data_IF_817482350981
#
_entry.id   IF_817482350981
#
_cell.length_a   1.000
_cell.length_b   1.000
_cell.length_c   1.000
_cell.angle_alpha   90.00
_cell.angle_beta   90.00
_cell.angle_gamma   90.00
#
_symmetry.space_group_name_H-M   'P 1'
#
loop_
_entity.id
_entity.type
_entity.pdbx_description
1 polymer ?
#
# COMPACT_ATOMS: atom_id res chain seq x y z
N UNK A 1 -19.35 -4.61 12.01
CA UNK A 1 -19.73 -4.73 10.58
C UNK A 1 -19.11 -4.27 9.75
N UNK A 2 -19.53 -2.95 9.09
CA UNK A 2 -18.75 -2.13 7.83
C UNK A 2 -17.74 -1.62 8.56
N UNK A 3 -17.21 -1.43 9.99
CA UNK A 3 -16.10 -1.17 10.79
C UNK A 3 -14.37 -2.01 10.55
N UNK A 4 -15.01 -3.16 10.52
CA UNK A 4 -13.94 -4.30 10.17
C UNK A 4 -13.36 -4.59 8.92
N UNK A 5 -13.97 -3.92 7.96
CA UNK A 5 -13.85 -3.40 6.66
C UNK A 5 -13.13 -2.52 6.54
N UNK A 6 -13.16 -1.23 7.03
CA UNK A 6 -12.79 0.00 6.79
C UNK A 6 -11.53 0.23 6.91
N UNK A 7 -10.57 1.23 6.71
CA UNK A 7 -9.21 1.64 7.21
C UNK A 7 -9.81 2.98 7.56
N UNK A 8 -9.38 3.66 8.93
CA UNK A 8 -9.89 4.66 9.63
C UNK A 8 -8.72 5.88 9.43
N UNK A 9 -9.04 7.33 9.95
CA UNK A 9 -7.46 7.52 9.79
C UNK A 9 -6.47 7.28 9.79
N UNK A 10 -6.47 6.92 11.14
CA UNK A 10 -5.66 6.30 12.05
C UNK A 10 -4.54 5.04 11.22
N UNK A 11 -5.29 4.44 10.67
CA UNK A 11 -4.61 3.23 10.08
C UNK A 11 -4.05 3.59 8.20
N UNK A 12 -5.15 4.19 7.86
CA UNK A 12 -4.34 5.49 6.84
C UNK A 12 -3.38 5.64 6.81
N UNK A 13 -2.83 6.64 8.09
CA UNK A 13 -1.39 7.24 8.42
C UNK A 13 -0.33 6.20 8.94
N UNK A 14 -1.07 4.55 9.73
CA UNK A 14 -0.27 3.83 9.60
C UNK A 14 0.36 3.31 8.84
N UNK A 15 -0.65 3.25 7.64
CA UNK A 15 -0.04 2.52 6.34
C UNK A 15 0.99 3.52 5.49
N UNK A 16 0.51 4.77 5.39
CA UNK A 16 1.63 6.08 5.07
C UNK A 16 3.01 5.67 5.22
N UNK A 17 3.30 5.48 6.64
CA UNK A 17 4.47 5.75 7.33
C UNK A 17 4.98 4.01 6.78
N UNK A 18 4.46 2.68 7.09
CA UNK A 18 5.24 1.80 6.89
C UNK A 18 5.43 1.55 5.15
N UNK A 19 4.13 1.82 4.42
CA UNK A 19 4.89 1.71 3.03
C UNK A 19 6.05 2.92 2.78
N UNK A 20 6.61 4.16 3.50
CA UNK A 20 7.32 5.20 3.26
C UNK A 20 8.89 4.65 3.70
N UNK A 21 8.64 3.64 4.87
CA UNK A 21 10.03 3.54 5.56
C UNK A 21 10.41 2.25 5.25
N UNK A 22 9.51 1.55 4.11
CA UNK A 22 10.12 -0.06 3.57
C UNK A 22 9.73 -0.38 2.39
N UNK A 23 10.38 0.69 1.34
CA UNK A 23 10.53 1.16 0.37
C UNK A 23 11.57 2.10 0.58
N UNK A 24 12.11 1.76 -1.50
CA UNK A 24 13.14 1.91 -2.01
C UNK A 24 12.90 3.67 -2.32
N UNK A 25 13.84 4.63 -2.13
CA UNK A 25 13.89 5.91 -2.52
C UNK A 25 14.61 6.47 -3.54
N UNK A 26 14.01 6.73 -4.81
CA UNK A 26 14.85 6.99 -5.95
C UNK A 26 15.26 8.13 -5.86
N UNK A 27 16.79 8.18 -5.35
CA UNK A 27 17.32 9.45 -5.62
C UNK A 27 17.72 10.26 -6.59
N UNK A 28 17.20 9.82 -7.39
CA UNK A 28 16.84 11.25 -8.44
C UNK A 28 15.80 11.80 -8.94
N UNK A 29 14.64 10.77 -8.68
CA UNK A 29 13.08 11.45 -8.68
C UNK A 29 12.33 11.94 -7.48
N UNK A 30 12.84 11.19 -6.25
CA UNK A 30 12.69 11.59 -4.96
C UNK A 30 11.59 10.62 -4.65
N UNK A 31 11.03 9.54 -5.71
CA UNK A 31 10.27 9.26 -5.50
C UNK A 31 10.06 7.85 -5.09
N UNK A 32 8.93 7.20 -4.01
CA UNK A 32 9.19 6.13 -3.57
C UNK A 32 8.86 5.26 -3.77
N UNK A 33 9.61 3.92 -4.12
CA UNK A 33 9.23 2.21 -5.49
C UNK A 33 9.34 1.56 -4.69
N UNK A 34 8.36 0.33 -4.46
CA UNK A 34 8.86 -0.97 -4.51
C UNK A 34 8.64 -2.12 -5.43
N UNK A 35 9.19 -2.99 -5.05
CA UNK A 35 8.86 -4.06 -5.63
C UNK A 35 8.22 -5.44 -5.24
N UNK A 36 7.98 -6.21 -5.61
CA UNK A 36 7.08 -7.36 -5.15
C UNK A 36 7.54 -7.84 -4.25
N UNK A 37 8.45 -8.07 -3.79
CA UNK A 37 9.40 -8.71 -2.52
C UNK A 37 8.84 -7.55 -1.37
N UNK A 38 9.06 -5.78 -1.78
CA UNK A 38 8.89 -5.13 -0.38
C UNK A 38 7.36 -5.23 -0.43
N UNK A 39 6.89 -4.95 -1.33
CA UNK A 39 5.13 -5.21 -1.11
C UNK A 39 4.95 -6.23 -0.71
N UNK A 40 5.39 -7.91 -0.43
CA UNK A 40 4.75 -8.30 0.51
C UNK A 40 5.43 -8.41 2.01
N UNK A 41 6.65 -7.79 2.06
CA UNK A 41 7.01 -7.25 3.44
C UNK A 41 6.17 -6.47 4.18
N UNK A 42 5.80 -5.41 3.30
CA UNK A 42 5.18 -4.02 3.70
C UNK A 42 3.92 -4.81 4.10
N UNK A 43 3.06 -5.67 3.13
CA UNK A 43 1.78 -6.23 3.74
C UNK A 43 1.85 -6.76 4.97
N UNK A 44 2.88 -7.80 5.54
CA UNK A 44 2.80 -8.35 6.38
C UNK A 44 3.27 -7.67 7.89
N UNK A 45 4.05 -6.60 7.50
CA UNK A 45 4.16 -5.69 8.81
C UNK A 45 3.14 -4.63 8.80
N UNK A 46 1.87 -4.39 7.53
CA UNK A 46 0.72 -3.24 7.99
C UNK A 46 -0.28 -4.50 8.19
N UNK A 47 -0.13 -5.60 8.24
CA UNK A 47 -1.15 -6.85 8.97
C UNK A 47 -1.13 -6.85 10.15
N UNK A 48 0.13 -6.71 10.67
CA UNK A 48 0.51 -6.83 12.62
C UNK A 48 0.65 -5.31 13.14
N UNK A 49 0.91 -4.05 12.36
CA UNK A 49 0.16 -2.69 12.79
C UNK A 49 -0.92 -2.44 12.97
N UNK A 50 -1.83 -3.08 11.19
CA UNK A 50 -3.18 -2.17 11.17
C UNK A 50 -4.00 -3.42 11.65
N UNK A 51 -3.84 -4.72 11.14
CA UNK A 51 -4.89 -5.91 11.03
C UNK A 51 -5.11 -6.07 10.18
N UNK A 52 -6.17 -7.45 9.97
CA UNK A 52 -6.28 -7.67 8.72
C UNK A 52 -7.12 -7.44 7.90
N UNK A 53 -7.72 -6.20 7.58
CA UNK A 53 -8.70 -5.21 6.87
C UNK A 53 -7.63 -4.78 5.69
N UNK A 54 -6.46 -4.37 6.51
CA UNK A 54 -5.36 -3.63 5.11
C UNK A 54 -4.82 -4.87 3.64
N UNK A 55 -5.59 -6.31 4.34
CA UNK A 55 -4.44 -7.38 3.46
C UNK A 55 -5.14 -7.59 1.97
N UNK A 56 -6.63 -6.96 1.60
CA UNK A 56 -7.59 -6.87 0.93
C UNK A 56 -6.15 -5.86 -0.35
N UNK A 57 -5.80 -5.02 0.14
CA UNK A 57 -4.74 -4.20 -0.71
C UNK A 57 -3.42 -5.45 -0.81
N UNK A 58 -2.73 -5.92 -0.61
CA UNK A 58 -1.85 -6.55 -0.81
C UNK A 58 -1.86 -7.59 -1.37
N UNK A 59 -2.34 -7.89 -2.77
CA UNK A 59 -2.63 -8.80 -3.26
C UNK A 59 -1.69 -8.79 -4.41
N UNK A 60 -1.08 -10.25 -5.05
CA UNK A 60 -0.30 -10.64 -6.46
C UNK A 60 -1.43 -9.47 -7.83
N UNK A 61 -2.70 -9.55 -7.70
CA UNK A 61 -3.38 -9.27 -8.62
C UNK A 61 -3.30 -7.71 -8.51
N UNK A 62 -3.40 -6.89 -7.43
CA UNK A 62 -3.45 -5.70 -7.11
C UNK A 62 -1.95 -4.99 -7.31
N UNK A 63 -0.93 -5.93 -7.12
CA UNK A 63 0.45 -4.66 -7.26
C UNK A 63 0.37 -5.62 -9.04
N UNK A 64 -0.25 -5.98 -9.97
CA UNK A 64 -0.25 -5.68 -11.37
C UNK A 64 -1.07 -5.16 -12.14
N UNK A 65 -1.55 -4.24 -10.97
CA UNK A 65 -2.70 -2.93 -11.91
C UNK A 65 -1.59 -1.59 -12.12
N UNK A 66 -1.04 -1.49 -11.10
CA UNK A 66 0.51 -0.56 -11.36
C UNK A 66 1.06 -0.15 -12.75
N UNK A 67 1.32 0.32 -12.99
CA UNK A 67 3.09 0.64 -14.09
C UNK A 67 3.95 0.01 -13.73
N UNK A 68 5.23 -0.54 -13.65
CA UNK A 68 6.37 -1.00 -13.63
C UNK A 68 7.35 -0.47 -14.20
N UNK A 69 8.58 0.09 -13.33
CA UNK A 69 9.66 0.43 -14.30
C UNK A 69 10.38 -0.91 -14.54
N UNK A 70 11.66 -0.34 -15.03
CA UNK A 70 12.35 -1.71 -15.80
C UNK A 70 13.15 -2.48 -14.92
N UNK A 71 12.90 -2.19 -13.57
CA UNK A 71 13.32 -3.16 -12.32
C UNK A 71 11.68 -3.40 -11.88
N UNK A 72 10.81 -3.69 -12.30
CA UNK A 72 9.69 -4.09 -11.87
C UNK A 72 8.98 -3.63 -10.71
N UNK A 73 9.47 -2.47 -10.06
CA UNK A 73 8.98 -1.59 -9.37
C UNK A 73 8.16 -0.91 -9.56
N UNK A 74 7.26 -0.89 -8.61
CA UNK A 74 5.64 -0.18 -8.50
C UNK A 74 5.79 1.18 -7.66
N UNK A 75 5.39 2.91 -7.89
CA UNK A 75 5.78 3.51 -7.53
C UNK A 75 4.46 3.49 -6.49
N UNK A 76 4.92 3.96 -4.93
CA UNK A 76 4.36 3.41 -3.85
C UNK A 76 3.12 4.77 -3.57
N UNK A 77 3.56 5.85 -4.14
CA UNK A 77 2.18 7.04 -4.10
C UNK A 77 0.79 6.43 -4.93
N UNK A 78 1.43 5.88 -5.68
CA UNK A 78 0.11 5.61 -6.81
C UNK A 78 -0.46 4.30 -6.16
N UNK A 79 0.12 3.51 -5.19
CA UNK A 79 -0.74 2.14 -4.35
C UNK A 79 -1.64 3.21 -3.39
N UNK A 80 -0.71 3.97 -2.77
CA UNK A 80 -1.81 4.72 -1.66
C UNK A 80 -2.85 5.19 -1.97
N UNK A 81 -2.92 5.97 -3.25
CA UNK A 81 -3.87 6.74 -3.36
C UNK A 81 -4.83 5.50 -4.32
N UNK A 82 -4.51 4.95 -4.59
CA UNK A 82 -6.09 3.51 -5.09
C UNK A 82 -5.99 2.73 -3.62
N UNK A 83 -5.36 2.90 -2.83
CA UNK A 83 -5.99 2.12 -1.24
C UNK A 83 -6.83 3.28 -0.71
N UNK A 84 -6.49 4.51 -1.08
CA UNK A 84 -7.55 5.97 -0.73
C UNK A 84 -9.12 5.82 -1.21
N UNK A 85 -8.44 5.58 -2.40
CA UNK A 85 -9.79 5.53 -3.47
C UNK A 85 -10.83 4.48 -3.23
N UNK A 86 -10.10 3.18 -2.91
CA UNK A 86 -11.20 2.30 -2.62
C UNK A 86 -11.77 1.94 -1.70
N UNK A 87 -10.94 2.63 -0.28
CA UNK A 87 -11.60 2.90 1.18
C UNK A 87 -12.99 3.40 1.33
N UNK A 88 -12.95 4.85 0.47
CA UNK A 88 -14.04 5.62 0.37
C UNK A 88 -14.84 4.94 -0.56
N UNK A 89 -14.94 4.51 -1.78
CA UNK A 89 -15.89 3.50 -2.38
C UNK A 89 -16.49 2.33 -1.55
N UNK A 90 -16.33 2.10 -0.32
CA UNK A 90 -16.62 1.41 0.43
C UNK A 90 -17.71 2.38 1.47
N UNK A 91 -17.26 3.38 1.54
CA UNK A 91 -17.99 4.09 3.04
C UNK A 91 -19.21 4.46 1.98
N UNK A 92 -19.69 4.66 0.92
CA UNK A 92 -20.75 5.17 0.12
C UNK A 92 -21.56 4.12 0.05
#
# INVERSE_FOLDING_TARGET
KQSDILLNADDLDALWLCLRENSLVDEITGSVKANYEDFCQIASLCTEQIGPKCRRFFSPSNFMKFEKDESGRIEILSFYLYVMRTNLELNN
#
